data_IF_081017147518
#
_entry.id   IF_081017147518
#
_cell.length_a   1.000
_cell.length_b   1.000
_cell.length_c   1.000
_cell.angle_alpha   90.00
_cell.angle_beta   90.00
_cell.angle_gamma   90.00
#
_symmetry.space_group_name_H-M   'P 1'
#
loop_
_entity.id
_entity.type
_entity.pdbx_description
1 polymer ?
#
# COMPACT_ATOMS: atom_id res chain seq x y z
N UNK A 1 -14.95 4.48 7.49
CA UNK A 1 -14.22 3.96 8.79
C UNK A 1 -13.29 5.39 8.67
N UNK A 2 -13.03 5.66 10.04
CA UNK A 2 -11.81 7.06 10.42
C UNK A 2 -10.74 7.32 9.79
N UNK A 3 -9.96 6.03 9.66
CA UNK A 3 -8.43 5.66 9.44
C UNK A 3 -8.45 5.42 7.87
N UNK A 4 -7.44 5.51 7.28
CA UNK A 4 -7.20 4.80 5.93
C UNK A 4 -5.71 3.23 6.25
N UNK A 5 -5.12 3.24 6.92
CA UNK A 5 -4.43 2.46 7.35
C UNK A 5 -4.79 2.12 9.02
N UNK A 6 -4.84 0.37 8.94
CA UNK A 6 -5.20 0.04 10.25
C UNK A 6 -4.57 0.59 11.78
N UNK A 7 -2.95 0.90 11.02
CA UNK A 7 -2.34 1.20 12.04
C UNK A 7 -2.39 2.42 13.23
N UNK A 8 -2.80 3.96 11.90
CA UNK A 8 -3.62 4.58 12.33
C UNK A 8 -5.07 4.96 13.57
N UNK A 9 -5.48 3.43 13.83
CA UNK A 9 -6.09 3.21 15.43
C UNK A 9 -5.54 2.38 16.38
N UNK A 10 -4.24 2.83 16.26
CA UNK A 10 -3.17 2.18 17.30
C UNK A 10 -1.61 3.07 17.60
N UNK A 11 -1.74 4.85 16.99
CA UNK A 11 -1.35 5.83 16.58
C UNK A 11 -0.27 5.70 18.00
N UNK A 12 -0.72 5.33 18.87
CA UNK A 12 0.15 5.90 20.73
C UNK A 12 1.57 5.34 20.01
N UNK A 13 2.13 4.24 19.45
CA UNK A 13 3.45 4.32 19.34
C UNK A 13 3.75 5.08 18.60
N UNK A 14 3.20 5.36 17.09
CA UNK A 14 4.09 6.58 15.97
C UNK A 14 3.61 5.53 15.17
N UNK A 15 3.90 5.56 13.70
CA UNK A 15 3.98 5.38 12.74
C UNK A 15 5.06 3.98 12.46
N UNK A 16 4.56 2.78 12.17
CA UNK A 16 5.54 1.48 11.59
C UNK A 16 6.60 2.80 10.84
N UNK A 17 7.70 1.55 11.15
CA UNK A 17 9.23 1.88 10.63
C UNK A 17 8.65 0.98 9.23
N UNK A 18 8.28 -0.30 8.91
CA UNK A 18 8.41 -0.44 7.66
C UNK A 18 6.56 -1.02 7.61
N UNK A 19 5.81 -0.61 6.59
CA UNK A 19 4.47 -1.36 6.39
C UNK A 19 4.12 -2.12 4.89
N UNK A 20 3.92 -3.23 5.68
CA UNK A 20 3.26 -4.17 4.13
C UNK A 20 1.76 -3.54 3.60
N UNK A 21 1.70 -4.17 2.87
CA UNK A 21 0.41 -3.70 1.59
C UNK A 21 0.04 -4.98 0.71
N UNK A 22 -0.83 -5.45 0.24
CA UNK A 22 -1.48 -6.35 -0.85
C UNK A 22 -2.97 -5.92 -0.68
N UNK A 23 -3.47 -7.05 -1.32
CA UNK A 23 -5.04 -7.35 -1.01
C UNK A 23 -6.30 -6.25 -1.59
N UNK A 24 -6.69 -5.49 -0.58
CA UNK A 24 -7.39 -4.61 -1.56
C UNK A 24 -6.71 -2.95 -2.50
N UNK A 25 -5.45 -3.25 -2.11
CA UNK A 25 -4.69 -2.19 -3.37
C UNK A 25 -5.19 -2.36 -4.63
N UNK A 26 -4.99 -4.18 -5.08
CA UNK A 26 -5.18 -4.36 -6.01
C UNK A 26 -6.44 -4.97 -6.53
N UNK A 27 -7.57 -4.91 -5.63
CA UNK A 27 -8.85 -4.97 -6.03
C UNK A 27 -9.11 -6.42 -6.79
N UNK A 28 -8.35 -7.78 -7.35
CA UNK A 28 -8.35 -8.93 -7.94
C UNK A 28 -7.17 -8.70 -8.65
N UNK A 29 -6.32 -8.11 -8.55
CA UNK A 29 -5.25 -8.01 -9.12
C UNK A 29 -3.93 -8.03 -8.30
N UNK A 30 -2.83 -9.12 -8.82
CA UNK A 30 -1.99 -9.07 -8.14
C UNK A 30 -0.66 -8.14 -7.60
N UNK A 31 -0.90 -7.20 -6.72
CA UNK A 31 -0.12 -6.39 -6.20
C UNK A 31 -0.21 -6.72 -4.22
N UNK A 32 1.31 -6.42 -4.15
CA UNK A 32 1.94 -6.57 -2.88
C UNK A 32 3.47 -5.21 -2.96
N UNK A 33 3.31 -4.89 -1.29
CA UNK A 33 4.82 -3.95 -1.73
C UNK A 33 4.97 -3.94 0.03
N UNK A 34 6.06 -3.20 0.06
CA UNK A 34 6.31 -2.70 1.48
C UNK A 34 6.99 -1.32 1.07
N UNK A 35 6.42 -0.64 2.38
CA UNK A 35 7.16 0.65 2.17
C UNK A 35 7.83 1.18 3.85
N UNK A 36 8.78 1.82 3.38
CA UNK A 36 8.99 2.16 4.78
C UNK A 36 10.12 3.61 4.54
N UNK A 37 10.76 4.00 5.65
CA UNK A 37 11.66 5.51 5.22
C UNK A 37 13.10 4.52 4.46
N UNK A 38 13.27 6.12 4.20
CA UNK A 38 14.14 5.81 3.08
C UNK A 38 15.96 5.33 3.41
N UNK A 39 16.25 5.61 4.90
CA UNK A 39 16.91 5.13 5.54
C UNK A 39 17.29 3.31 5.91
N UNK A 40 15.61 3.02 6.05
CA UNK A 40 15.50 1.55 5.92
C UNK A 40 15.34 0.89 4.54
N UNK A 41 14.88 1.57 3.72
CA UNK A 41 14.81 1.19 2.28
C UNK A 41 16.28 0.88 1.51
N UNK A 42 16.72 1.89 1.69
CA UNK A 42 18.41 2.28 1.07
C UNK A 42 19.18 1.14 1.63
N UNK A 43 18.96 0.62 2.34
CA UNK A 43 20.21 -0.15 3.02
C UNK A 43 20.52 -1.21 2.55
N UNK A 44 19.87 -1.86 1.24
CA UNK A 44 19.82 -2.87 0.93
C UNK A 44 20.43 -2.31 -0.23
N UNK A 45 21.78 -2.76 -0.65
CA UNK A 45 22.76 -2.57 -1.64
C UNK A 45 22.76 -2.99 -2.83
N UNK A 46 22.10 -4.48 -2.58
CA UNK A 46 21.89 -5.77 -3.54
C UNK A 46 20.61 -5.60 -4.77
N UNK A 47 20.07 -6.06 -5.76
CA UNK A 47 19.24 -5.93 -6.06
C UNK A 47 18.20 -6.74 -5.69
N UNK A 48 17.12 -6.00 -5.55
CA UNK A 48 15.90 -7.29 -5.17
C UNK A 48 14.55 -6.99 -6.01
N UNK A 49 14.52 -8.40 -6.75
CA UNK A 49 14.13 -8.48 -8.20
C UNK A 49 12.65 -8.96 -7.73
N UNK A 50 11.58 -9.04 -8.19
CA UNK A 50 10.66 -10.10 -8.80
C UNK A 50 10.03 -10.12 -10.08
N UNK A 51 9.60 -11.16 -10.63
CA UNK A 51 9.86 -11.52 -12.18
C UNK A 51 7.99 -10.82 -12.49
N UNK A 52 7.42 -10.52 -11.33
CA UNK A 52 5.49 -10.17 -11.73
C UNK A 52 5.82 -9.21 -10.78
N UNK A 53 6.97 -8.53 -9.93
CA UNK A 53 6.75 -7.28 -9.12
C UNK A 53 6.63 -5.89 -9.85
N UNK A 54 5.51 -5.22 -9.28
CA UNK A 54 5.75 -4.02 -10.12
C UNK A 54 5.33 -4.12 -11.90
N UNK A 55 4.99 -5.21 -12.24
CA UNK A 55 4.24 -4.98 -13.61
C UNK A 55 3.35 -3.86 -14.17
N UNK A 56 3.68 -3.16 -14.96
CA UNK A 56 2.94 -2.29 -15.64
C UNK A 56 1.66 -2.43 -15.55
N UNK A 57 0.38 -3.30 -15.62
CA UNK A 57 -1.12 -3.79 -15.77
C UNK A 57 -1.07 -4.08 -14.10
N UNK A 58 -0.60 -4.51 -13.70
CA UNK A 58 -1.25 -4.50 -12.13
C UNK A 58 -1.01 -3.41 -11.37
N UNK A 59 -0.03 -2.40 -11.66
CA UNK A 59 0.29 -0.89 -11.06
C UNK A 59 -0.40 0.14 -11.46
N UNK A 60 -1.48 0.10 -13.14
CA UNK A 60 -2.47 0.59 -13.88
C UNK A 60 -3.71 0.11 -12.87
N UNK A 61 -4.16 -0.97 -12.83
CA UNK A 61 -4.91 -1.76 -11.78
C UNK A 61 -5.23 -1.11 -10.16
N UNK A 62 -4.08 -0.84 -9.94
CA UNK A 62 -3.58 -0.51 -8.61
C UNK A 62 -4.11 0.99 -8.23
N UNK A 63 -3.64 1.97 -9.12
CA UNK A 63 -4.04 2.94 -9.25
C UNK A 63 -5.06 3.54 -9.95
N UNK A 64 -5.50 2.67 -10.93
CA UNK A 64 -7.21 3.27 -11.27
C UNK A 64 -8.26 2.59 -10.07
N UNK A 65 -7.91 1.51 -9.06
CA UNK A 65 -8.69 1.22 -7.59
C UNK A 65 -8.47 2.15 -6.69
N UNK A 66 -7.24 2.78 -6.51
CA UNK A 66 -7.31 3.61 -5.56
C UNK A 66 -7.86 5.08 -5.72
N UNK A 67 -7.59 5.41 -6.82
CA UNK A 67 -7.99 6.77 -7.26
C UNK A 67 -9.93 6.35 -7.42
N UNK A 68 -10.66 5.54 -7.45
CA UNK A 68 -11.89 5.00 -7.55
C UNK A 68 -12.31 5.32 -6.12
N UNK A 69 -11.40 4.58 -5.07
CA UNK A 69 -11.65 4.82 -3.87
C UNK A 69 -11.69 5.96 -3.29
N UNK A 70 -10.97 6.96 -3.73
CA UNK A 70 -10.80 8.36 -3.48
C UNK A 70 -11.87 9.18 -3.79
N UNK A 71 -12.27 8.82 -5.11
CA UNK A 71 -13.46 9.53 -5.68
C UNK A 71 -14.81 9.72 -5.12
N UNK A 72 -14.52 8.10 -4.52
CA UNK A 72 -16.67 7.97 -4.39
C UNK A 72 -16.43 7.88 -3.33
N UNK A 73 -15.46 8.34 -1.91
CA UNK A 73 -15.03 8.43 -0.48
C UNK A 73 -15.36 6.80 0.17
N UNK A 74 -14.96 5.67 -0.53
CA UNK A 74 -15.20 4.46 -0.03
C UNK A 74 -14.89 4.22 1.55
N UNK A 75 -13.49 5.01 1.66
CA UNK A 75 -13.34 4.95 3.11
C UNK A 75 -14.46 5.44 4.40
N UNK A 76 -14.73 6.56 3.58
CA UNK A 76 -16.14 7.42 4.70
C UNK A 76 -17.10 6.54 4.90
N UNK A 77 -17.95 5.72 3.41
CA UNK A 77 -18.50 4.81 4.07
C UNK A 77 -18.59 3.46 4.43
N UNK A 78 -17.07 3.02 4.58
CA UNK A 78 -16.95 2.04 5.95
C UNK A 78 -16.84 2.24 7.01
N UNK A 79 -17.72 3.57 7.44
CA UNK A 79 -18.04 3.62 8.52
C UNK A 79 -18.51 2.50 9.26
#
# INVERSE_FOLDING_TARGET
GDHFWGWQAHDRAGPPDVLTFAKGIGNGMSIGGVVARAEIMNVIDTNSLSTFGGSLVTMAAGLANLTYLLEHDLQGNAR
#
